data_IF_144695788043
#
_entry.id   IF_144695788043
#
_cell.length_a   1.000
_cell.length_b   1.000
_cell.length_c   1.000
_cell.angle_alpha   90.00
_cell.angle_beta   90.00
_cell.angle_gamma   90.00
#
_symmetry.space_group_name_H-M   'P 1'
#
loop_
_entity.id
_entity.type
_entity.pdbx_description
1 polymer ?
#
# COMPACT_ATOMS: atom_id res chain seq x y z
N UNK A 1 10.82 -34.45 0.68
CA UNK A 1 10.40 -32.73 0.45
C UNK A 1 10.66 -31.94 1.24
N UNK A 2 11.12 -30.98 0.98
CA UNK A 2 12.13 -29.87 2.24
C UNK A 2 10.76 -29.14 2.92
N UNK A 3 10.69 -29.32 4.37
CA UNK A 3 9.80 -28.62 4.93
C UNK A 3 10.04 -27.27 5.58
N UNK A 4 10.41 -26.67 4.40
CA UNK A 4 10.21 -25.06 4.69
C UNK A 4 9.25 -24.43 4.53
N UNK A 5 8.93 -23.68 5.48
CA UNK A 5 7.65 -22.61 5.41
C UNK A 5 7.87 -21.66 4.51
N UNK A 6 7.17 -21.75 3.17
CA UNK A 6 7.19 -20.92 2.46
C UNK A 6 6.10 -19.25 3.03
N UNK A 7 7.06 -18.13 1.94
CA UNK A 7 6.50 -16.88 3.05
C UNK A 7 6.82 -16.20 1.44
N UNK A 8 5.62 -15.21 2.03
CA UNK A 8 5.48 -14.17 0.78
C UNK A 8 5.54 -12.60 1.48
N UNK A 9 6.06 -11.67 1.49
CA UNK A 9 5.88 -10.38 2.29
C UNK A 9 4.78 -9.79 1.55
N UNK A 10 3.92 -9.71 2.19
CA UNK A 10 2.19 -8.25 1.43
C UNK A 10 2.27 -7.44 1.82
N UNK A 11 3.14 -7.34 2.70
CA UNK A 11 3.30 -5.81 3.84
C UNK A 11 4.52 -4.69 3.45
N UNK A 12 5.30 -4.43 3.00
CA UNK A 12 6.47 -4.06 2.63
C UNK A 12 6.64 -2.28 2.12
N UNK A 13 7.03 -1.41 2.68
CA UNK A 13 7.49 -0.11 2.05
C UNK A 13 8.61 0.28 1.61
N UNK A 14 8.73 0.91 1.04
CA UNK A 14 10.04 1.23 0.09
C UNK A 14 10.60 2.88 0.49
N UNK A 15 11.56 3.11 0.09
CA UNK A 15 12.39 4.10 0.37
C UNK A 15 11.38 5.52 -0.24
N UNK A 16 10.37 5.38 -1.08
CA UNK A 16 9.24 6.38 -1.65
C UNK A 16 8.18 6.60 -0.65
N UNK A 17 7.98 5.50 0.41
CA UNK A 17 7.35 6.21 1.69
C UNK A 17 8.15 6.71 2.87
N UNK A 18 8.35 8.32 2.58
CA UNK A 18 9.15 9.22 3.01
C UNK A 18 9.43 9.26 4.95
N UNK A 19 10.01 8.77 5.63
CA UNK A 19 10.56 8.34 6.70
C UNK A 19 9.52 6.99 7.39
N UNK A 20 9.19 6.52 6.50
CA UNK A 20 9.16 4.77 6.43
C UNK A 20 9.56 3.84 6.15
N UNK A 21 9.90 3.73 4.83
CA UNK A 21 10.76 2.97 3.83
C UNK A 21 12.16 3.33 3.77
N UNK A 22 13.32 2.51 4.41
CA UNK A 22 14.68 2.56 3.95
C UNK A 22 15.36 2.31 2.89
N UNK A 23 14.85 0.96 2.06
CA UNK A 23 15.28 0.13 1.04
C UNK A 23 14.98 0.47 -0.55
N UNK A 24 15.76 0.75 -1.56
CA UNK A 24 15.04 1.09 -2.71
C UNK A 24 14.56 -0.43 -3.43
N UNK A 25 13.59 -0.21 -4.06
CA UNK A 25 12.46 -1.10 -4.41
C UNK A 25 13.47 -2.41 -4.93
N UNK A 26 14.66 -1.77 -6.08
CA UNK A 26 15.17 -2.76 -6.80
C UNK A 26 16.45 -3.71 -5.67
N UNK A 27 16.62 -3.07 -4.18
CA UNK A 27 17.47 -3.98 -3.88
C UNK A 27 16.36 -4.70 -2.53
N UNK A 28 14.96 -3.98 -2.23
CA UNK A 28 13.94 -5.16 -1.62
C UNK A 28 14.02 -6.36 -2.33
N UNK A 29 14.00 -6.24 -3.30
CA UNK A 29 13.38 -7.04 -4.68
C UNK A 29 14.71 -8.54 -5.06
N UNK A 30 15.68 -8.00 -4.54
CA UNK A 30 17.31 -8.78 -4.91
C UNK A 30 16.98 -9.76 -3.40
N UNK A 31 17.03 -9.03 -2.49
CA UNK A 31 16.51 -9.28 -1.01
C UNK A 31 15.85 -10.21 -0.54
N UNK A 32 14.36 -10.16 -1.34
CA UNK A 32 13.71 -11.12 -1.11
C UNK A 32 13.81 -12.42 -2.03
N UNK A 33 14.35 -12.29 -3.54
CA UNK A 33 15.27 -13.79 -4.19
C UNK A 33 15.99 -14.32 -3.64
N UNK A 34 17.11 -13.63 -2.41
CA UNK A 34 18.18 -14.24 -1.87
C UNK A 34 17.48 -15.09 -0.85
N UNK A 35 16.26 -14.60 -0.33
CA UNK A 35 15.85 -14.81 0.95
C UNK A 35 14.96 -15.98 0.94
N UNK A 36 14.63 -16.53 -0.59
CA UNK A 36 13.82 -17.14 -0.97
C UNK A 36 12.36 -17.34 -0.91
N UNK A 37 11.64 -15.85 -0.72
CA UNK A 37 10.44 -15.54 -0.67
C UNK A 37 9.29 -15.81 -1.68
N UNK A 38 8.40 -16.43 -1.59
CA UNK A 38 7.27 -16.89 -2.57
C UNK A 38 7.02 -15.83 -3.42
N UNK A 39 6.56 -14.86 -2.60
CA UNK A 39 6.54 -13.12 -3.17
C UNK A 39 6.75 -11.97 -2.56
N UNK A 40 6.82 -10.91 -3.37
CA UNK A 40 6.91 -9.91 -2.41
C UNK A 40 5.73 -8.52 -3.35
N UNK A 41 4.81 -7.81 -1.79
CA UNK A 41 4.58 -6.66 -2.31
C UNK A 41 5.16 -5.54 -1.49
N UNK A 42 5.54 -4.16 -2.57
CA UNK A 42 5.69 -3.41 -1.93
C UNK A 42 4.90 -2.40 -2.05
N UNK A 43 4.01 -1.38 -0.84
CA UNK A 43 2.94 -0.63 -0.68
C UNK A 43 3.20 0.82 -0.25
N UNK A 44 3.58 1.25 -1.56
CA UNK A 44 3.27 2.70 -0.89
C UNK A 44 3.01 3.40 -0.17
N UNK A 45 2.66 4.29 0.47
CA UNK A 45 1.80 4.94 1.06
C UNK A 45 1.25 6.38 0.11
N UNK A 46 -0.88 6.20 -0.09
CA UNK A 46 -0.85 6.85 -0.99
C UNK A 46 -0.78 6.74 -2.44
N UNK A 47 0.07 5.94 -2.54
CA UNK A 47 0.69 5.70 -3.95
C UNK A 47 0.68 4.68 -4.47
N UNK A 48 1.84 4.51 -5.49
CA UNK A 48 1.70 3.16 -6.40
C UNK A 48 3.57 3.61 -6.95
N UNK A 49 4.47 4.32 -6.35
CA UNK A 49 5.52 5.14 -6.60
C UNK A 49 7.23 4.07 -7.53
N UNK A 50 7.04 3.16 -6.57
CA UNK A 50 7.74 2.14 -6.82
C UNK A 50 7.58 0.91 -7.65
N UNK A 51 6.14 1.21 -8.18
CA UNK A 51 5.64 -0.23 -8.78
C UNK A 51 6.37 -0.48 -10.28
N UNK A 52 6.54 0.62 -11.06
CA UNK A 52 7.39 0.31 -12.13
C UNK A 52 9.23 -0.66 -11.40
N UNK A 53 9.75 0.01 -10.94
CA UNK A 53 11.30 -0.05 -10.38
C UNK A 53 10.75 -1.67 -9.86
N UNK A 54 10.08 -1.90 -9.17
CA UNK A 54 9.90 -2.99 -8.64
C UNK A 54 9.53 -4.32 -9.38
N UNK A 55 8.81 -4.45 -10.61
CA UNK A 55 8.98 -5.36 -11.28
C UNK A 55 9.88 -5.27 -12.01
N UNK A 56 10.30 -4.08 -12.75
CA UNK A 56 11.19 -4.46 -13.54
C UNK A 56 12.27 -5.62 -12.87
N UNK A 57 13.14 -4.97 -11.29
CA UNK A 57 13.97 -5.67 -10.62
C UNK A 57 13.60 -7.02 -11.22
N UNK A 58 12.02 -7.42 -9.93
CA UNK A 58 11.58 -8.93 -10.21
C UNK A 58 11.80 -10.03 -11.72
N UNK A 59 11.64 -9.31 -12.50
CA UNK A 59 11.71 -9.77 -14.32
C UNK A 59 12.78 -10.19 -14.07
N UNK A 60 13.91 -9.65 -13.89
CA UNK A 60 15.37 -10.17 -13.74
C UNK A 60 15.42 -11.41 -12.93
N UNK A 61 15.21 -11.58 -11.65
CA UNK A 61 15.29 -12.76 -10.55
C UNK A 61 14.56 -13.25 -10.55
N UNK A 62 13.26 -13.65 -11.23
CA UNK A 62 12.00 -14.08 -11.52
C UNK A 62 11.30 -13.98 -10.38
N UNK A 63 10.97 -12.94 -9.07
CA UNK A 63 10.09 -13.35 -8.07
C UNK A 63 8.78 -12.61 -8.41
N UNK A 64 7.32 -13.54 -8.31
CA UNK A 64 6.67 -12.82 -7.97
C UNK A 64 6.18 -11.63 -7.00
N UNK A 65 5.39 -10.81 -7.58
CA UNK A 65 4.95 -9.85 -7.02
C UNK A 65 3.57 -9.65 -7.54
N UNK A 66 3.16 -8.97 -6.08
CA UNK A 66 2.07 -8.38 -5.72
C UNK A 66 1.65 -7.37 -5.79
N UNK A 67 0.66 -6.48 -6.78
CA UNK A 67 0.87 -4.84 -6.63
C UNK A 67 -0.47 -4.77 -5.80
N UNK A 68 -0.31 -3.40 -4.94
CA UNK A 68 -0.76 -2.76 -4.12
C UNK A 68 -0.92 -1.33 -3.42
N UNK A 69 -1.11 -0.76 -2.57
CA UNK A 69 -0.97 0.89 -2.17
C UNK A 69 -0.91 0.72 -0.59
N UNK A 70 -0.45 1.18 0.26
CA UNK A 70 -0.98 1.33 1.68
C UNK A 70 -1.73 3.04 1.80
N UNK A 71 -3.29 2.38 2.16
CA UNK A 71 -4.47 4.31 1.70
C UNK A 71 -4.30 4.69 3.10
N UNK A 72 -4.42 6.14 3.64
CA UNK A 72 -4.21 6.76 4.61
C UNK A 72 -6.23 6.79 4.78
N UNK A 73 -6.96 6.24 5.73
CA UNK A 73 -8.18 6.34 5.77
C UNK A 73 -8.29 7.34 6.46
N UNK A 74 -9.67 8.16 5.86
CA UNK A 74 -10.39 9.04 7.02
C UNK A 74 -10.59 8.51 8.61
N UNK A 75 -10.78 9.46 8.87
CA UNK A 75 -11.61 9.03 11.10
C UNK A 75 -12.15 7.82 11.10
N UNK A 76 -13.61 8.23 10.08
CA UNK A 76 -14.97 7.89 9.79
C UNK A 76 -14.65 7.00 8.76
N UNK A 77 -13.89 6.39 8.24
CA UNK A 77 -13.42 5.63 7.11
C UNK A 77 -14.46 4.03 7.35
N UNK A 78 -14.34 3.53 8.88
CA UNK A 78 -14.54 2.60 9.10
C UNK A 78 -16.30 2.95 10.28
N UNK A 79 -16.90 3.82 9.61
CA UNK A 79 -18.22 4.11 10.21
C UNK A 79 -18.97 3.31 10.01
N UNK A 80 -19.30 3.09 8.73
CA UNK A 80 -20.32 2.29 8.05
C UNK A 80 -20.10 1.07 8.36
N UNK A 81 -18.49 0.45 8.31
CA UNK A 81 -19.16 -1.35 9.11
C UNK A 81 -19.63 -1.24 10.26
N UNK A 82 -18.60 -0.63 11.12
CA UNK A 82 -19.00 0.01 12.72
C UNK A 82 -19.80 1.18 13.09
N UNK A 83 -20.79 1.16 13.00
CA UNK A 83 -21.39 2.54 13.48
C UNK A 83 -20.77 3.00 15.09
N UNK A 84 -20.75 4.18 14.87
CA UNK A 84 -20.00 5.06 15.94
C UNK A 84 -18.25 4.95 16.13
N UNK A 85 -17.55 4.45 14.95
CA UNK A 85 -16.09 3.72 15.18
C UNK A 85 -16.04 5.55 14.31
N UNK A 86 -14.96 5.59 15.38
CA UNK A 86 -13.64 6.75 15.03
C UNK A 86 -12.27 6.00 15.10
N UNK A 87 -11.51 6.31 14.24
CA UNK A 87 -10.22 6.45 14.32
C UNK A 87 -9.37 7.15 14.02
N UNK A 88 -9.45 7.67 15.63
CA UNK A 88 -7.72 8.72 15.72
C UNK A 88 -6.73 7.77 15.33
N UNK A 89 -5.51 8.56 14.55
CA UNK A 89 -4.59 7.82 14.56
C UNK A 89 -4.15 7.50 15.72
N UNK A 90 -2.34 7.51 15.69
CA UNK A 90 -1.77 7.27 16.72
C UNK A 90 -1.77 7.35 17.95
N UNK A 91 -2.72 8.29 17.95
CA UNK A 91 -2.68 8.77 19.79
C UNK A 91 -2.04 9.66 19.97
N UNK A 92 -1.30 10.69 19.27
CA UNK A 92 -0.17 11.21 19.11
C UNK A 92 -0.16 12.51 19.70
N UNK A 93 1.16 13.47 20.84
CA UNK A 93 0.53 14.61 20.87
C UNK A 93 -0.01 15.83 20.21
N UNK A 94 -0.56 16.58 20.85
CA UNK A 94 -1.04 17.61 19.92
C UNK A 94 -0.05 18.34 19.22
N UNK A 95 -0.52 18.75 18.54
CA UNK A 95 0.86 19.24 17.04
C UNK A 95 1.59 18.19 16.47
N UNK A 96 1.70 17.16 16.87
CA UNK A 96 2.12 15.69 15.51
C UNK A 96 1.56 15.78 14.46
N UNK A 97 1.85 15.72 13.85
CA UNK A 97 1.76 15.04 12.53
C UNK A 97 0.89 13.55 12.40
N UNK A 98 -0.42 13.79 12.61
CA UNK A 98 -0.75 12.00 13.05
C UNK A 98 -1.43 11.48 11.80
N UNK A 99 -0.65 10.58 11.25
CA UNK A 99 -1.03 9.74 9.68
C UNK A 99 -2.47 9.80 9.32
N UNK A 100 -2.89 9.33 10.61
CA UNK A 100 -4.22 8.56 10.75
C UNK A 100 -3.94 7.01 10.59
N UNK A 101 -5.34 6.65 10.39
CA UNK A 101 -5.14 5.05 9.96
C UNK A 101 -5.09 4.78 8.61
N UNK A 102 -4.26 3.48 8.18
CA UNK A 102 -3.79 3.24 7.20
C UNK A 102 -4.10 1.50 6.30
N UNK A 103 -4.53 1.96 5.28
CA UNK A 103 -4.97 0.59 5.10
C UNK A 103 -3.85 -0.66 3.84
N UNK A 104 -3.23 -1.64 3.80
CA UNK A 104 -3.19 -2.27 2.76
C UNK A 104 -4.04 -2.53 2.08
N UNK A 105 -3.95 -2.23 0.62
CA UNK A 105 -5.01 -2.98 -0.34
C UNK A 105 -4.09 -3.70 -1.51
N UNK A 106 -4.36 -4.95 -1.73
CA UNK A 106 -3.81 -5.37 -3.28
C UNK A 106 -4.59 -5.33 -4.17
N UNK A 107 -4.21 -5.43 -5.18
CA UNK A 107 -5.09 -5.70 -6.41
C UNK A 107 -5.35 -7.37 -6.43
N UNK A 108 -6.29 -7.70 -7.10
CA UNK A 108 -6.19 -9.28 -7.04
C UNK A 108 -6.53 -9.10 -8.74
N UNK A 109 -6.51 -8.66 -9.21
CA UNK A 109 -6.80 -8.81 -10.84
C UNK A 109 -6.28 -7.19 -11.68
N UNK A 110 -5.89 -7.80 -12.71
CA UNK A 110 -5.38 -6.04 -13.44
C UNK A 110 -6.89 -5.15 -13.34
N UNK A 111 -8.07 -5.52 -13.51
CA UNK A 111 -9.03 -5.11 -13.13
C UNK A 111 -9.09 -4.24 -11.99
N UNK A 112 -8.79 -4.57 -10.87
CA UNK A 112 -8.58 -4.23 -9.47
C UNK A 112 -7.33 -3.34 -9.40
N UNK A 113 -6.23 -3.58 -10.26
CA UNK A 113 -5.32 -2.64 -10.33
C UNK A 113 -5.55 -1.39 -10.75
N UNK A 114 -6.47 -1.39 -11.92
CA UNK A 114 -6.66 -0.35 -12.93
C UNK A 114 -7.56 0.77 -11.60
N UNK A 115 -8.76 -0.14 -11.07
CA UNK A 115 -9.70 0.74 -9.80
C UNK A 115 -9.06 1.51 -8.89
N UNK A 116 -8.41 0.47 -8.17
CA UNK A 116 -7.04 0.99 -7.49
C UNK A 116 -6.41 2.71 -7.95
N UNK A 117 -5.88 2.31 -8.35
CA UNK A 117 -5.20 3.57 -9.48
C UNK A 117 -6.25 4.70 -10.01
N UNK A 118 -7.14 4.36 -10.35
CA UNK A 118 -8.26 5.39 -10.82
C UNK A 118 -8.71 5.80 -9.48
N UNK A 119 -8.92 5.19 -8.24
CA UNK A 119 -9.76 6.10 -6.86
C UNK A 119 -8.25 6.81 -6.24
N UNK A 120 -7.27 6.15 -6.41
CA UNK A 120 -6.10 7.06 -5.93
C UNK A 120 -6.01 8.63 -6.54
N UNK A 121 -6.10 7.96 -7.80
CA UNK A 121 -6.05 9.45 -8.80
C UNK A 121 -7.09 10.56 -8.98
N UNK A 122 -8.05 9.94 -8.85
CA UNK A 122 -9.69 10.78 -8.55
C UNK A 122 -9.26 11.67 -7.12
N UNK A 123 -8.95 11.42 -5.97
CA UNK A 123 -8.81 11.37 -4.28
C UNK A 123 -7.91 12.69 -4.69
N UNK A 124 -6.77 12.91 -5.20
CA UNK A 124 -6.04 13.48 -5.34
C UNK A 124 -6.17 14.43 -6.51
N UNK A 125 -7.13 14.50 -7.67
CA UNK A 125 -7.64 15.94 -8.17
C UNK A 125 -9.29 16.62 -7.85
N UNK A 126 -9.36 15.76 -6.36
CA UNK A 126 -10.48 16.31 -5.84
C UNK A 126 -9.96 17.42 -4.66
N UNK A 127 -8.96 16.56 -4.38
CA UNK A 127 -8.59 17.41 -3.26
C UNK A 127 -6.86 17.91 -3.46
N UNK A 128 -6.96 19.47 -4.39
CA UNK A 128 -5.72 20.32 -4.76
C UNK A 128 -5.27 20.77 -3.68
N UNK A 129 -3.60 20.75 -3.75
CA UNK A 129 -2.92 21.02 -2.76
C UNK A 129 -2.86 20.41 -1.07
N UNK A 130 -4.04 19.24 -0.89
CA UNK A 130 -3.55 18.64 0.20
C UNK A 130 -2.42 17.58 -0.34
N UNK A 131 -1.48 17.20 0.28
CA UNK A 131 -0.14 16.45 0.24
C UNK A 131 -0.32 14.80 0.69
N UNK A 132 -2.10 14.29 1.24
CA UNK A 132 -2.10 13.30 1.54
C UNK A 132 -3.50 12.97 1.19
N UNK A 133 -4.24 13.02 0.43
CA UNK A 133 -5.80 13.23 0.35
C UNK A 133 -6.14 12.12 1.10
N UNK A 134 -6.89 11.87 1.80
CA UNK A 134 -7.18 10.69 3.07
C UNK A 134 -8.82 9.99 2.02
N UNK A 135 -8.68 8.27 2.29
CA UNK A 135 -9.83 7.61 1.44
C UNK A 135 -11.01 7.65 2.54
N UNK A 136 -12.22 6.93 2.25
CA UNK A 136 -13.01 6.16 2.69
C UNK A 136 -13.14 5.16 2.05
N UNK A 137 -13.56 3.85 2.92
CA UNK A 137 -13.83 2.41 2.29
C UNK A 137 -14.60 2.44 1.37
N UNK A 138 -15.70 3.42 1.09
CA UNK A 138 -16.64 3.41 -0.51
C UNK A 138 -16.12 3.25 -1.22
N UNK A 139 -15.47 4.67 -1.15
CA UNK A 139 -14.35 4.93 -2.58
C UNK A 139 -13.28 3.92 -3.10
N UNK A 140 -13.28 2.86 -2.26
CA UNK A 140 -12.14 1.90 -2.44
C UNK A 140 -13.11 0.45 -2.93
N UNK A 141 -14.48 0.20 -2.00
CA UNK A 141 -15.28 -0.80 -2.70
C UNK A 141 -15.95 -0.23 -4.23
N UNK A 142 -15.83 0.50 -4.22
CA UNK A 142 -15.93 0.72 -5.79
C UNK A 142 -15.23 0.46 -7.02
N UNK A 143 -13.94 0.37 -6.13
CA UNK A 143 -12.76 0.19 -6.81
C UNK A 143 -12.34 -1.00 -6.78
N UNK A 144 -12.71 -2.30 -5.90
CA UNK A 144 -12.67 -3.40 -5.88
C UNK A 144 -13.45 -4.60 -6.40
N UNK A 145 -13.51 -5.36 -7.63
CA UNK A 145 -13.91 -6.30 -8.40
C UNK A 145 -13.52 -7.37 -7.45
#
# INVERSE_FOLDING_TARGET
MSTERRYAELHAHSAFTFLDGTDEPAQMVKEAARLGLDALAILDVDGMYSTVQTTMAAREVGLPIVYGAELTATPDALTRIVPGSSVPGWGLAPGAEDPGMRLPILAASPGGYAQLVGAMSERALCSPGERNPRHDLVDLSEAGG
#
